data_IF_876128697205
#
_entry.id   IF_876128697205
#
_cell.length_a   1.000
_cell.length_b   1.000
_cell.length_c   1.000
_cell.angle_alpha   90.00
_cell.angle_beta   90.00
_cell.angle_gamma   90.00
#
_symmetry.space_group_name_H-M   'P 1'
#
loop_
_entity.id
_entity.type
_entity.pdbx_description
1 polymer ?
#
# COMPACT_ATOMS: atom_id res chain seq x y z
N UNK A 1 1.84 -8.64 -12.43
CA UNK A 1 3.20 -7.70 -13.16
C UNK A 1 3.10 -8.00 -14.56
N UNK A 2 3.32 -6.75 -15.39
CA UNK A 2 2.33 -6.19 -16.77
C UNK A 2 4.24 -6.96 -17.23
N UNK A 3 4.00 -7.12 -18.71
CA UNK A 3 5.08 -6.97 -19.79
C UNK A 3 6.19 -6.58 -19.18
N UNK A 4 5.91 -4.89 -19.28
CA UNK A 4 7.09 -3.37 -18.77
C UNK A 4 7.37 -3.79 -17.59
N UNK A 5 7.26 -4.89 -16.23
CA UNK A 5 7.47 -4.89 -15.02
C UNK A 5 6.56 -3.91 -13.97
N UNK A 6 5.73 -3.13 -14.55
CA UNK A 6 4.62 -2.39 -13.96
C UNK A 6 4.10 -3.62 -13.10
N UNK A 7 3.41 -3.06 -11.57
CA UNK A 7 2.78 -3.82 -11.24
C UNK A 7 1.20 -2.86 -10.76
N UNK A 8 0.24 -3.22 -11.76
CA UNK A 8 -0.90 -2.62 -11.30
C UNK A 8 -1.66 -2.75 -10.54
N UNK A 9 -2.31 -2.43 -8.79
CA UNK A 9 -2.69 -2.38 -8.15
C UNK A 9 -3.78 -1.96 -7.54
N UNK A 10 -4.53 -1.28 -8.42
CA UNK A 10 -5.60 -0.82 -8.38
C UNK A 10 -6.68 -1.06 -7.05
N UNK A 11 -6.96 -2.70 -6.96
CA UNK A 11 -7.37 -3.28 -5.82
C UNK A 11 -6.88 -2.36 -4.15
N UNK A 12 -5.87 -2.39 -4.30
CA UNK A 12 -4.73 -1.97 -3.16
C UNK A 12 -5.17 -0.40 -3.18
N UNK A 13 -5.54 0.36 -3.89
CA UNK A 13 -5.62 2.14 -3.99
C UNK A 13 -6.76 2.10 -3.73
N UNK A 14 -8.34 1.14 -4.23
CA UNK A 14 -9.29 1.33 -4.00
C UNK A 14 -9.80 1.14 -2.21
N UNK A 15 -9.09 -0.01 -1.83
CA UNK A 15 -9.13 -0.26 -0.37
C UNK A 15 -8.79 0.39 0.12
N UNK A 16 -7.38 1.17 0.13
CA UNK A 16 -6.96 2.38 0.82
C UNK A 16 -7.83 3.84 0.81
N UNK A 17 -7.91 4.16 -0.21
CA UNK A 17 -8.79 5.38 -0.24
C UNK A 17 -10.12 4.83 0.36
N UNK A 18 -10.67 4.06 0.43
CA UNK A 18 -12.08 3.48 1.15
C UNK A 18 -11.77 4.46 2.58
N UNK A 19 -10.71 3.56 3.31
CA UNK A 19 -10.21 4.10 4.87
C UNK A 19 -9.89 5.14 4.89
N UNK A 20 -9.09 6.09 3.87
CA UNK A 20 -9.07 7.20 4.31
C UNK A 20 -10.00 8.48 4.06
N UNK A 21 -10.88 7.97 3.21
CA UNK A 21 -12.24 8.41 3.35
C UNK A 21 -12.84 8.76 4.47
N UNK A 22 -13.19 7.53 4.60
CA UNK A 22 -14.24 7.43 5.93
C UNK A 22 -13.36 7.33 7.25
N UNK A 23 -12.12 7.80 7.47
CA UNK A 23 -11.05 8.13 8.54
C UNK A 23 -11.13 9.67 8.46
N UNK A 24 -11.11 10.41 7.30
CA UNK A 24 -11.13 11.97 7.49
C UNK A 24 -12.62 12.60 7.46
N UNK A 25 -13.54 11.77 7.27
CA UNK A 25 -15.03 12.30 8.29
C UNK A 25 -14.53 12.23 9.42
N UNK A 26 -14.43 10.89 9.86
CA UNK A 26 -14.11 10.83 11.99
C UNK A 26 -13.04 12.23 12.00
N UNK A 27 -12.33 12.37 11.35
CA UNK A 27 -11.52 13.96 11.83
C UNK A 27 -11.90 15.03 11.93
N UNK A 28 -12.81 15.13 10.55
CA UNK A 28 -13.57 16.44 10.29
C UNK A 28 -15.02 16.85 10.64
N UNK A 29 -15.91 15.73 10.50
CA UNK A 29 -17.33 15.75 11.00
C UNK A 29 -17.36 15.34 12.55
N UNK A 30 -17.48 14.32 13.22
CA UNK A 30 -16.84 13.44 14.48
C UNK A 30 -15.91 14.23 15.65
N UNK A 31 -14.74 15.10 14.69
CA UNK A 31 -13.91 15.56 15.65
C UNK A 31 -12.95 14.80 16.68
N UNK A 32 -12.53 13.42 15.86
CA UNK A 32 -11.88 12.41 16.41
C UNK A 32 -10.44 13.36 16.14
N UNK A 33 -9.48 13.13 17.61
CA UNK A 33 -8.14 13.62 17.36
C UNK A 33 -7.49 12.60 17.33
N UNK A 34 -6.99 12.56 16.05
CA UNK A 34 -6.46 11.27 15.41
C UNK A 34 -4.59 11.66 14.71
N UNK A 35 -3.77 10.99 15.82
CA UNK A 35 -2.40 11.45 15.35
C UNK A 35 -2.02 10.91 13.60
N UNK A 36 -1.93 10.55 13.70
CA UNK A 36 -1.67 10.07 12.00
C UNK A 36 -2.48 8.57 11.84
N UNK A 37 -1.80 8.20 10.43
CA UNK A 37 -2.22 6.71 9.54
C UNK A 37 -1.30 6.14 8.79
N UNK A 38 -0.98 5.00 9.11
CA UNK A 38 0.05 4.14 8.97
C UNK A 38 -0.09 2.59 8.21
N UNK A 39 -0.68 2.88 6.73
CA UNK A 39 -0.67 1.52 6.23
C UNK A 39 0.24 0.52 6.25
N UNK A 40 -0.23 -1.26 6.49
CA UNK A 40 0.86 -1.97 6.89
C UNK A 40 1.40 -2.85 5.42
N UNK A 41 2.51 -3.14 6.04
CA UNK A 41 3.36 -3.94 5.30
C UNK A 41 4.11 -2.97 4.26
N UNK A 42 3.69 -1.68 4.21
CA UNK A 42 4.25 -0.46 2.97
C UNK A 42 5.16 -0.94 2.15
N UNK A 43 6.27 -1.70 2.28
CA UNK A 43 6.93 -2.95 1.68
C UNK A 43 6.82 -4.26 1.46
N UNK A 44 7.03 -5.31 0.56
CA UNK A 44 6.29 -6.34 0.60
C UNK A 44 7.13 -6.99 1.74
N UNK A 45 6.30 -7.94 2.59
CA UNK A 45 7.10 -8.47 3.85
C UNK A 45 6.37 -9.81 3.89
N UNK A 46 7.17 -10.68 4.82
CA UNK A 46 6.23 -11.89 5.18
C UNK A 46 5.00 -11.95 6.03
N UNK A 47 4.13 -12.54 5.17
CA UNK A 47 2.87 -12.56 6.57
C UNK A 47 2.90 -13.59 7.62
N UNK A 48 1.75 -12.96 8.07
CA UNK A 48 1.71 -13.39 9.70
C UNK A 48 1.23 -15.04 9.65
N UNK A 49 0.55 -15.35 9.45
CA UNK A 49 -0.20 -16.68 9.33
C UNK A 49 0.10 -17.51 8.54
N UNK A 50 0.71 -17.60 7.58
CA UNK A 50 1.32 -18.11 5.95
C UNK A 50 3.03 -18.32 5.97
N UNK A 51 3.66 -17.16 6.79
CA UNK A 51 4.97 -17.14 6.13
C UNK A 51 5.44 -16.87 5.04
N UNK A 52 4.44 -16.29 4.44
CA UNK A 52 4.33 -16.36 2.87
C UNK A 52 4.49 -15.04 2.17
N UNK A 53 5.36 -14.62 0.57
CA UNK A 53 5.68 -13.75 0.21
C UNK A 53 4.25 -13.47 -1.14
N UNK A 54 3.96 -14.69 -1.50
CA UNK A 54 2.30 -14.57 -2.15
C UNK A 54 1.62 -13.43 -1.61
N UNK A 55 0.80 -13.25 -0.34
CA UNK A 55 0.34 -12.24 0.11
C UNK A 55 1.25 -11.50 0.39
N UNK A 56 1.11 -9.93 -0.84
CA UNK A 56 1.70 -8.71 -0.73
C UNK A 56 0.78 -7.84 0.23
N UNK A 57 1.43 -6.95 0.88
CA UNK A 57 0.75 -5.57 1.33
C UNK A 57 1.37 -4.42 0.75
N UNK A 58 2.55 -4.60 0.39
CA UNK A 58 3.44 -3.06 -0.07
C UNK A 58 3.01 -1.79 -0.91
N UNK A 59 3.33 -0.86 -1.73
CA UNK A 59 3.69 -0.02 -2.27
C UNK A 59 4.84 -0.31 -3.15
N UNK A 60 5.54 -1.00 -2.55
CA UNK A 60 7.20 -1.21 -2.69
C UNK A 60 6.86 -2.78 -2.90
N UNK A 61 6.93 -3.28 -4.50
CA UNK A 61 7.02 -4.74 -4.55
C UNK A 61 8.85 -5.39 -4.00
N UNK A 62 9.28 -6.72 -3.24
CA UNK A 62 9.62 -6.82 -3.28
C UNK A 62 10.37 -8.65 -4.18
N UNK A 63 11.01 -8.46 -5.07
CA UNK A 63 11.38 -9.71 -6.01
C UNK A 63 11.68 -10.72 -4.89
N UNK A 64 10.92 -11.46 -4.39
CA UNK A 64 10.86 -12.42 -3.76
C UNK A 64 9.67 -13.45 -3.50
N UNK A 65 9.60 -14.76 -3.39
CA UNK A 65 8.50 -15.59 -4.12
C UNK A 65 8.58 -16.56 -2.56
N UNK A 66 7.44 -17.37 -2.64
CA UNK A 66 7.47 -18.34 -1.54
C UNK A 66 8.34 -20.20 -1.53
N UNK A 67 8.80 -20.26 -3.32
CA UNK A 67 9.79 -20.94 -3.33
C UNK A 67 11.12 -20.68 -3.21
N UNK A 68 11.56 -19.35 -2.58
CA UNK A 68 12.75 -18.88 -2.84
C UNK A 68 13.48 -18.53 -3.20
N UNK A 69 13.02 -18.03 -5.05
CA UNK A 69 13.05 -17.37 -5.93
C UNK A 69 13.14 -16.14 -5.52
N UNK A 70 13.66 -15.31 -6.80
CA UNK A 70 13.93 -13.90 -6.74
C UNK A 70 14.96 -13.23 -6.33
N UNK A 71 15.84 -11.99 -6.15
CA UNK A 71 17.05 -11.48 -5.91
C UNK A 71 16.92 -10.43 -5.02
N UNK A 72 15.47 -10.30 -4.24
CA UNK A 72 15.55 -9.14 -3.28
C UNK A 72 15.60 -7.65 -3.84
N UNK A 73 15.51 -7.78 -4.74
CA UNK A 73 15.35 -6.46 -5.73
C UNK A 73 13.54 -5.82 -5.11
N UNK A 74 13.84 -4.08 -5.75
CA UNK A 74 12.82 -3.18 -4.97
C UNK A 74 12.31 -2.56 -6.38
N UNK A 75 10.94 -2.95 -6.92
CA UNK A 75 10.11 -2.24 -7.36
C UNK A 75 8.57 -1.06 -7.02
N UNK A 76 8.39 0.05 -7.52
CA UNK A 76 7.22 0.70 -7.58
C UNK A 76 5.76 -0.12 -7.83
N UNK A 77 4.80 -0.32 -7.67
CA UNK A 77 4.01 -0.67 -7.84
C UNK A 77 3.00 1.04 -7.98
N UNK A 78 2.29 0.75 -8.92
CA UNK A 78 1.00 2.10 -9.40
C UNK A 78 0.99 3.03 -7.83
N UNK A 79 0.77 1.72 -6.69
CA UNK A 79 0.02 2.50 -5.50
C UNK A 79 0.82 3.07 -4.83
N UNK A 80 2.51 2.67 -5.17
CA UNK A 80 3.65 4.13 -4.58
C UNK A 80 3.33 5.85 -5.00
N UNK A 81 3.11 6.15 -6.08
CA UNK A 81 2.52 7.47 -6.59
C UNK A 81 1.76 7.40 -6.18
N UNK A 82 0.47 7.09 -5.50
CA UNK A 82 -0.65 7.23 -5.60
C UNK A 82 -0.37 7.37 -3.93
N UNK A 83 0.22 7.21 -3.14
CA UNK A 83 0.37 7.51 -1.62
C UNK A 83 1.53 8.53 -1.81
N UNK A 84 2.15 8.61 -2.15
CA UNK A 84 3.05 9.85 -2.61
C UNK A 84 2.07 11.07 -2.96
N UNK A 85 1.14 10.88 -3.91
CA UNK A 85 0.29 12.03 -3.85
C UNK A 85 -0.86 12.33 -2.35
N UNK A 86 -1.48 11.23 -2.18
CA UNK A 86 -2.19 11.33 -1.02
C UNK A 86 -1.06 11.94 0.20
N UNK A 87 0.10 11.69 0.86
CA UNK A 87 0.72 12.29 1.48
C UNK A 87 0.71 13.86 1.21
N UNK A 88 1.52 14.37 -0.28
CA UNK A 88 1.28 15.46 -0.75
C UNK A 88 0.48 16.66 -0.70
N UNK A 89 -0.80 15.94 -0.60
CA UNK A 89 -1.92 16.30 -0.79
C UNK A 89 -3.00 16.85 0.92
N UNK A 90 -2.06 16.21 1.68
CA UNK A 90 -2.40 15.75 2.79
C UNK A 90 -3.88 15.08 3.06
N UNK A 91 -4.36 14.42 2.21
CA UNK A 91 -5.17 13.21 2.15
C UNK A 91 -6.36 13.99 0.79
N UNK A 92 -5.91 14.93 0.58
CA UNK A 92 -7.31 15.89 -0.25
C UNK A 92 -7.70 15.67 -2.01
N UNK A 93 -5.98 14.58 -2.03
CA UNK A 93 -6.23 13.90 -3.68
C UNK A 93 -5.89 12.47 -3.35
N UNK A 94 -7.03 11.11 -3.50
CA UNK A 94 -7.05 10.29 -3.82
C UNK A 94 -7.36 9.59 -4.77
#
# INVERSE_FOLDING_TARGET
MEEDGSINDDYRIDYLRAHIEEMKKAVTYDGVDLMGYTPWGCIDCVSFTTGQYSKRYGFIYVNKHDDGAGDMSRSRKKSFNWYQEVIASNGEKL
#
